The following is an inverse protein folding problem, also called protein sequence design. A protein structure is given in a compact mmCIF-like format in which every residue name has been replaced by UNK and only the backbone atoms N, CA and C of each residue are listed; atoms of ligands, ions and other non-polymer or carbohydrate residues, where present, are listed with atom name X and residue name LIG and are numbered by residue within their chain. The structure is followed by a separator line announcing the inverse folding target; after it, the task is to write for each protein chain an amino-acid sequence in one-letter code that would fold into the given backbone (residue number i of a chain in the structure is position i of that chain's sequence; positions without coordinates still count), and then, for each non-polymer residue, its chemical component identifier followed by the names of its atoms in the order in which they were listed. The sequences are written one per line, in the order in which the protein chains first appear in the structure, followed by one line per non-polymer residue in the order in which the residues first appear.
data_IF_866115172487
#
_entry.id   IF_866115172487
#
_cell.length_a   1.000
_cell.length_b   1.000
_cell.length_c   1.000
_cell.angle_alpha   90.00
_cell.angle_beta   90.00
_cell.angle_gamma   90.00
#
_symmetry.space_group_name_H-M   'P 1'
#
loop_
_entity.id
_entity.type
_entity.pdbx_description
1 polymer ?
#
# COMPACT_ATOMS: atom_id res chain seq x y z
N UNK A 1 -15.74 -4.61 -6.33
CA UNK A 1 -14.78 -5.89 -7.06
C UNK A 1 -13.73 -6.38 -5.87
N UNK A 2 -13.43 -7.17 -5.89
CA UNK A 2 -13.07 -8.08 -4.92
C UNK A 2 -11.12 -7.28 -5.65
N UNK A 3 -10.05 -7.28 -4.14
CA UNK A 3 -8.93 -6.49 -4.06
C UNK A 3 -7.96 -7.99 -4.84
N UNK A 4 -7.45 -7.87 -5.89
CA UNK A 4 -6.50 -9.18 -6.38
C UNK A 4 -5.62 -9.17 -5.21
N UNK A 5 -5.52 -10.70 -5.32
CA UNK A 5 -4.70 -11.50 -3.93
C UNK A 5 -2.82 -10.98 -4.06
N UNK A 6 -2.58 -11.05 -4.73
CA UNK A 6 -1.38 -10.14 -5.25
C UNK A 6 -0.94 -9.21 -4.46
N UNK A 7 -2.13 -8.34 -4.97
CA UNK A 7 -1.88 -6.86 -4.20
C UNK A 7 -2.37 -6.76 -2.84
N UNK A 8 -3.21 -7.34 -2.23
CA UNK A 8 -3.51 -7.95 -1.22
C UNK A 8 -2.29 -8.35 -0.47
N UNK A 9 -1.85 -9.46 -0.22
CA UNK A 9 -0.60 -10.01 -0.04
C UNK A 9 0.59 -8.64 -0.31
N UNK A 10 0.92 -7.92 -0.90
CA UNK A 10 1.57 -6.80 -0.81
C UNK A 10 1.78 -5.95 0.22
N UNK A 11 0.67 -5.90 0.76
CA UNK A 11 -0.15 -4.36 1.19
C UNK A 11 0.06 -5.50 2.83
N UNK A 12 -0.10 -6.29 2.93
CA UNK A 12 -0.29 -7.09 4.16
C UNK A 12 1.27 -7.58 4.77
N UNK A 13 2.13 -7.85 3.65
CA UNK A 13 3.34 -7.94 3.85
C UNK A 13 4.10 -6.70 4.59
N UNK A 14 3.84 -5.81 3.62
CA UNK A 14 4.20 -4.51 3.86
C UNK A 14 4.00 -4.30 5.46
N UNK A 15 2.66 -3.84 5.85
CA UNK A 15 1.95 -3.80 7.49
C UNK A 15 2.92 -4.45 8.47
N UNK A 16 2.96 -6.50 8.00
CA UNK A 16 3.49 -7.45 8.99
C UNK A 16 4.81 -7.05 8.96
N UNK A 17 5.22 -6.84 7.86
CA UNK A 17 7.13 -7.42 8.00
C UNK A 17 7.85 -5.94 7.49
N UNK A 18 7.60 -4.63 7.12
CA UNK A 18 8.10 -3.91 6.64
C UNK A 18 8.45 -4.19 5.20
N UNK A 19 7.94 -4.92 4.48
CA UNK A 19 8.11 -5.11 3.19
C UNK A 19 8.39 -4.12 2.07
N UNK A 20 9.49 -4.15 1.45
CA UNK A 20 9.44 -2.99 0.22
C UNK A 20 8.01 -3.03 -0.82
N UNK A 21 6.91 -2.37 -0.96
CA UNK A 21 5.71 -2.91 -1.44
C UNK A 21 5.56 -2.99 -3.27
N UNK A 22 6.62 -2.28 -3.44
CA UNK A 22 6.97 -1.82 -4.92
C UNK A 22 6.04 -0.13 -5.60
N UNK A 23 6.36 0.49 -6.32
CA UNK A 23 6.00 1.53 -6.93
C UNK A 23 4.53 1.75 -6.96
N UNK A 24 3.53 0.57 -7.17
CA UNK A 24 2.16 1.06 -7.31
C UNK A 24 1.66 1.24 -6.13
N UNK A 25 1.94 -0.13 -5.03
CA UNK A 25 1.25 -0.20 -3.76
C UNK A 25 1.96 0.85 -2.69
N UNK A 26 3.07 1.25 -3.28
CA UNK A 26 3.77 2.70 -2.10
C UNK A 26 2.85 3.92 -2.68
N UNK A 27 2.35 3.89 -4.30
CA UNK A 27 1.60 5.57 -4.49
C UNK A 27 0.25 5.17 -3.45
N UNK A 28 -0.30 4.16 -3.98
CA UNK A 28 -1.74 4.18 -3.12
C UNK A 28 -1.73 4.16 -1.43
N UNK A 29 -0.89 3.59 -0.84
CA UNK A 29 -0.28 4.11 0.45
C UNK A 29 -0.31 5.29 0.99
N UNK A 30 1.05 6.01 -0.14
CA UNK A 30 1.01 7.60 0.15
C UNK A 30 -0.17 8.23 -0.40
N UNK A 31 -1.21 7.81 -0.40
CA UNK A 31 -2.43 8.77 -1.32
C UNK A 31 -2.33 9.61 -2.39
N UNK A 32 -1.20 8.80 -3.64
CA UNK A 32 -0.78 9.48 -4.52
C UNK A 32 -1.67 8.73 -5.23
N UNK A 33 -3.15 8.97 -5.66
CA UNK A 33 -3.92 8.43 -6.70
C UNK A 33 -3.52 8.60 -8.04
N UNK A 34 -2.59 9.77 -8.50
CA UNK A 34 -2.77 9.80 -9.83
C UNK A 34 -1.48 9.02 -10.08
N UNK A 35 -0.71 8.94 -9.10
CA UNK A 35 1.04 7.61 -9.78
C UNK A 35 -0.13 6.67 -9.49
N UNK A 36 -0.79 6.03 -8.72
CA UNK A 36 -1.32 4.97 -8.15
C UNK A 36 -2.14 4.58 -9.55
N UNK A 37 -3.02 5.11 -10.20
CA UNK A 37 -3.54 4.37 -11.52
C UNK A 37 -2.45 4.60 -12.77
N UNK A 38 -1.23 5.45 -12.85
CA UNK A 38 -0.51 5.30 -13.75
C UNK A 38 0.47 4.31 -13.58
N UNK A 39 0.32 3.99 -12.66
CA UNK A 39 1.35 2.52 -12.11
C UNK A 39 0.60 1.13 -11.76
N UNK A 40 -0.52 1.09 -12.01
CA UNK A 40 -1.48 0.11 -12.03
C UNK A 40 -2.21 -0.61 -13.16
N UNK A 41 -1.63 -1.66 -13.11
CA UNK A 41 -2.28 -2.82 -13.91
C UNK A 41 -3.97 -2.78 -14.48
N UNK A 42 -4.50 -3.27 -15.35
CA UNK A 42 -5.91 -3.71 -15.61
C UNK A 42 -6.39 -3.92 -14.30
N UNK A 43 -6.45 -4.82 -14.20
CA UNK A 43 -6.95 -5.42 -12.68
C UNK A 43 -7.45 -4.50 -11.43
N UNK A 44 -6.24 -3.98 -11.06
CA UNK A 44 -5.69 -3.16 -9.91
C UNK A 44 -5.93 -1.65 -10.68
N UNK A 45 -6.37 -1.07 -11.40
CA UNK A 45 -7.03 0.31 -11.95
C UNK A 45 -8.50 -0.13 -11.48
N UNK A 46 -8.99 -1.20 -12.24
CA UNK A 46 -10.54 -1.42 -11.37
C UNK A 46 -11.03 -1.60 -9.88
N UNK A 47 -10.02 -2.37 -9.66
CA UNK A 47 -10.14 -2.40 -8.32
C UNK A 47 -9.55 -1.57 -7.30
N UNK A 48 -9.63 -0.92 -8.04
CA UNK A 48 -8.71 0.84 -7.44
C UNK A 48 -9.37 0.97 -5.81
N UNK A 49 -10.73 1.60 -5.69
CA UNK A 49 -11.71 1.83 -4.89
C UNK A 49 -11.84 0.42 -3.89
N UNK A 50 -11.58 -0.42 -4.36
CA UNK A 50 -11.46 -1.55 -2.72
C UNK A 50 -10.40 -1.32 -2.25
N UNK A 51 -9.20 -1.39 -3.11
CA UNK A 51 -7.84 -1.03 -2.54
C UNK A 51 -7.74 -0.44 -1.67
N UNK A 52 -8.28 0.94 -1.87
CA UNK A 52 -7.99 2.36 -0.77
C UNK A 52 -8.55 2.16 0.50
N UNK A 53 -9.92 1.46 -0.29
CA UNK A 53 -10.53 1.29 1.29
C UNK A 53 -10.24 0.17 2.38
N UNK A 54 -9.21 -0.50 1.73
CA UNK A 54 -8.45 -1.59 2.30
C UNK A 54 -7.53 -1.01 3.15
N UNK A 55 -6.80 -0.25 2.64
CA UNK A 55 -5.80 0.10 3.33
C UNK A 55 -6.16 0.93 4.46
N UNK A 56 -7.28 1.67 3.97
CA UNK A 56 -7.91 3.06 4.99
C UNK A 56 -8.45 2.35 6.02
N UNK A 57 -9.49 0.96 5.99
CA UNK A 57 -9.85 0.35 7.47
C UNK A 57 -9.55 -0.81 7.75
N UNK A 58 -7.66 -1.11 7.31
CA UNK A 58 -7.29 -2.13 7.50
C UNK A 58 -6.03 -2.22 8.29
N UNK A 59 -5.64 -1.26 8.32
CA UNK A 59 -3.74 -1.14 8.37
C UNK A 59 -3.88 0.31 9.51
N UNK A 60 -3.05 -0.06 9.93
CA UNK A 60 -2.33 1.03 11.07
C UNK A 60 -1.89 2.57 10.44
N UNK A 61 -2.60 3.51 11.36
CA UNK A 61 -3.00 5.04 10.47
C UNK A 61 -1.64 5.42 10.50
N UNK A 62 -0.65 5.21 11.13
CA UNK A 62 0.94 5.26 10.89
C UNK A 62 1.62 4.64 10.07
N UNK A 63 0.86 3.72 9.28
CA UNK A 63 1.34 3.13 7.72
C UNK A 63 1.72 3.50 6.58
N UNK A 64 0.08 4.60 6.61
CA UNK A 64 0.14 4.98 4.99
C UNK A 64 -0.62 7.09 5.28
N UNK A 65 -0.63 7.54 3.96
CA UNK A 65 -1.43 9.03 4.33
C UNK A 65 -0.54 9.52 3.58
N UNK A 66 1.27 9.26 3.44
CA UNK A 66 1.99 9.97 2.89
C UNK A 66 3.19 9.28 2.21
N UNK A 67 4.31 9.50 1.44
CA UNK A 67 5.48 8.74 1.48
C UNK A 67 6.30 8.89 2.45
N UNK A 68 6.24 10.17 3.28
CA UNK A 68 6.72 10.57 4.54
C UNK A 68 6.40 9.37 5.23
N UNK A 69 5.05 9.27 5.41
CA UNK A 69 4.78 7.73 6.49
C UNK A 69 4.86 6.43 6.07
N UNK A 70 4.90 6.20 4.81
CA UNK A 70 5.36 4.87 4.69
C UNK A 70 6.93 4.29 4.65
N UNK A 71 7.52 5.76 4.29
CA UNK A 71 9.30 5.56 4.74
C UNK A 71 9.10 5.21 6.19
N UNK A 72 8.84 5.89 7.16
CA UNK A 72 8.89 6.09 8.57
C UNK A 72 8.22 4.50 8.95
N UNK A 73 7.25 3.47 8.36
CA UNK A 73 7.17 2.52 8.47
C UNK A 73 7.99 1.37 8.06
N UNK A 74 8.44 1.43 6.79
CA UNK A 74 10.05 0.53 6.63
C UNK A 74 10.75 0.94 7.41
N UNK A 75 11.33 1.65 7.92
CA UNK A 75 12.25 1.84 8.58
C UNK A 75 12.27 1.72 10.10
N UNK A 76 10.83 1.57 10.55
CA UNK A 76 11.21 1.12 11.98
C UNK A 76 10.81 -0.18 12.27
N UNK A 77 9.94 -1.04 11.10
CA UNK A 77 10.62 -2.55 11.25
C UNK A 77 11.84 -2.98 10.75
N UNK A 78 12.47 -2.76 10.32
CA UNK A 78 13.72 -2.94 9.57
C UNK A 78 15.19 -2.60 11.10
N UNK A 79 14.39 -1.53 12.25
CA UNK A 79 15.57 -1.07 13.06
C UNK A 79 14.52 -2.33 14.68
N UNK A 80 13.59 -3.49 14.10
CA UNK A 80 13.11 -4.20 15.28
C UNK A 80 13.87 -6.03 14.82
N UNK A 81 14.69 -5.72 14.42
CA UNK A 81 15.35 -6.97 13.70
C UNK A 81 16.97 -6.74 14.23
#
# INVERSE_FOLDING_TARGET
MMIPDRTKQTIDDYVKHGWNPGGFVTAVLANDLMNSFGRADEENQVAMLSIVKYVYNNTPMSCHGSYEAVNAWLKHERLGE
#
